data_IF_142798043555
#
_entry.id   IF_142798043555
#
_cell.length_a   1.000
_cell.length_b   1.000
_cell.length_c   1.000
_cell.angle_alpha   90.00
_cell.angle_beta   90.00
_cell.angle_gamma   90.00
#
_symmetry.space_group_name_H-M   'P 1'
#
loop_
_entity.id
_entity.type
_entity.pdbx_description
1 polymer ?
#
# COMPACT_ATOMS: atom_id res chain seq x y z
N UNK A 1 5.93 -5.15 3.07
CA UNK A 1 5.00 -4.81 1.66
C UNK A 1 4.46 -6.09 1.09
N UNK A 2 5.04 -7.14 0.19
CA UNK A 2 4.52 -8.24 -0.38
C UNK A 2 3.22 -9.22 0.72
N UNK A 3 4.07 -9.36 2.15
CA UNK A 3 2.86 -9.44 2.80
C UNK A 3 1.99 -9.53 3.00
N UNK A 4 1.66 -7.92 3.26
CA UNK A 4 0.45 -7.06 3.47
C UNK A 4 -0.26 -7.11 2.20
N UNK A 5 0.43 -6.73 1.94
CA UNK A 5 -0.53 -7.04 -0.34
C UNK A 5 -0.70 -8.69 -0.16
N UNK A 6 -0.57 -9.50 0.21
CA UNK A 6 -1.10 -10.82 -0.17
C UNK A 6 -2.30 -11.29 0.45
N UNK A 7 -1.79 -10.30 1.88
CA UNK A 7 -3.13 -10.99 3.14
C UNK A 7 -4.28 -9.96 2.20
N UNK A 8 -4.11 -8.56 1.80
CA UNK A 8 -4.71 -8.05 1.69
C UNK A 8 -5.94 -8.60 0.57
N UNK A 9 -5.02 -8.95 -0.78
CA UNK A 9 -5.57 -9.38 -1.85
C UNK A 9 -6.36 -10.85 -1.76
N UNK A 10 -5.84 -11.95 -0.61
CA UNK A 10 -6.43 -13.06 -0.54
C UNK A 10 -7.79 -12.62 0.39
N UNK A 11 -7.64 -11.79 1.75
CA UNK A 11 -8.87 -11.74 2.24
C UNK A 11 -9.90 -10.76 1.64
N UNK A 12 -9.44 -10.27 0.42
CA UNK A 12 -10.51 -8.92 -0.62
C UNK A 12 -11.11 -10.51 -1.23
N UNK A 13 -10.40 -10.98 -1.63
CA UNK A 13 -11.46 -12.12 -2.70
C UNK A 13 -12.17 -12.88 -1.99
N UNK A 14 -11.34 -12.99 -0.80
CA UNK A 14 -12.26 -14.41 0.42
C UNK A 14 -13.67 -14.00 0.37
N UNK A 15 -13.69 -12.43 0.84
CA UNK A 15 -15.33 -11.69 1.11
C UNK A 15 -15.74 -10.74 -0.10
N UNK A 16 -15.38 -11.43 -1.12
CA UNK A 16 -16.31 -10.65 -2.79
C UNK A 16 -15.95 -9.32 -2.46
N UNK A 17 -14.85 -8.66 -1.83
CA UNK A 17 -14.24 -6.79 -1.71
C UNK A 17 -14.58 -6.50 -2.92
N UNK A 18 -15.23 -5.39 -3.60
CA UNK A 18 -15.73 -4.98 -4.46
C UNK A 18 -14.23 -3.56 -4.60
N UNK A 19 -12.85 -3.65 -4.57
CA UNK A 19 -11.58 -2.68 -4.36
C UNK A 19 -10.65 -2.61 -5.14
N UNK A 20 -10.00 -1.77 -5.82
CA UNK A 20 -8.89 -1.98 -6.56
C UNK A 20 -7.43 -1.43 -5.40
N UNK A 21 -6.38 -1.83 -5.27
CA UNK A 21 -5.23 -1.67 -4.83
C UNK A 21 -4.49 -0.83 -6.03
N UNK A 22 -3.60 0.20 -4.97
CA UNK A 22 -2.65 1.07 -5.43
C UNK A 22 -1.85 1.37 -5.11
N UNK A 23 -0.62 1.29 -5.84
CA UNK A 23 0.57 0.85 -5.02
C UNK A 23 1.40 2.18 -5.53
N UNK A 24 1.85 3.28 -5.39
CA UNK A 24 2.99 4.13 -5.63
C UNK A 24 4.22 4.25 -5.17
N UNK A 25 5.31 4.09 -6.57
CA UNK A 25 6.41 3.54 -6.63
C UNK A 25 6.68 5.05 -6.76
N UNK A 26 7.62 5.23 -5.87
CA UNK A 26 7.84 6.88 -5.91
C UNK A 26 9.39 7.34 -5.81
N UNK A 27 10.12 7.92 -6.90
CA UNK A 27 11.17 7.89 -7.45
C UNK A 27 12.25 6.87 -6.98
N UNK A 28 11.46 5.79 -7.70
CA UNK A 28 12.63 4.96 -8.02
C UNK A 28 14.03 5.07 -8.17
N UNK A 29 14.95 4.73 -8.00
CA UNK A 29 16.43 4.06 -8.15
C UNK A 29 16.72 4.06 -9.58
N UNK A 30 17.55 4.50 -10.60
CA UNK A 30 17.51 3.56 -11.93
C UNK A 30 18.35 2.48 -11.98
N UNK A 31 19.01 2.12 -11.33
CA UNK A 31 19.54 0.67 -10.82
C UNK A 31 18.96 -0.26 -10.18
N UNK A 32 17.82 0.11 -9.85
CA UNK A 32 16.93 -1.20 -8.90
C UNK A 32 15.79 -1.41 -10.34
N UNK A 33 15.21 -2.27 -9.95
CA UNK A 33 13.96 -3.31 -11.36
C UNK A 33 12.99 -2.51 -10.56
N UNK A 34 12.16 -2.24 -10.92
CA UNK A 34 11.14 -1.24 -11.03
C UNK A 34 10.12 -2.45 -9.97
N UNK A 35 9.34 -1.72 -8.79
CA UNK A 35 8.58 -2.14 -8.35
C UNK A 35 7.48 -3.44 -8.59
N UNK A 36 7.03 -2.71 -9.54
CA UNK A 36 6.33 -3.28 -10.84
C UNK A 36 6.10 -4.61 -10.85
N UNK A 37 7.75 -5.32 -11.04
CA UNK A 37 8.52 -6.48 -11.43
C UNK A 37 8.87 -7.53 -10.45
N UNK A 38 8.63 -6.55 -9.13
CA UNK A 38 9.44 -7.14 -7.77
C UNK A 38 7.84 -7.56 -7.02
N UNK A 39 6.70 -7.06 -7.05
CA UNK A 39 5.59 -7.36 -6.74
C UNK A 39 5.00 -8.42 -6.88
N UNK A 40 5.27 -9.81 -6.52
CA UNK A 40 3.76 -11.10 -6.69
C UNK A 40 2.56 -10.79 -6.74
N UNK A 41 2.06 -10.83 -7.62
CA UNK A 41 0.19 -11.39 -7.36
C UNK A 41 0.37 -12.74 -7.40
N UNK A 42 -0.65 -12.65 -5.87
CA UNK A 42 -0.98 -14.25 -5.51
C UNK A 42 -1.73 -14.47 -6.85
N UNK A 43 -1.24 -16.33 -7.00
CA UNK A 43 -2.02 -16.92 -7.73
C UNK A 43 -3.45 -16.98 -7.47
N UNK A 44 -4.57 -16.76 -8.61
CA UNK A 44 -5.90 -16.69 -8.55
C UNK A 44 -6.35 -15.24 -8.51
N UNK A 45 -5.83 -14.37 -7.84
CA UNK A 45 -6.26 -13.08 -7.33
C UNK A 45 -6.80 -12.22 -8.53
N UNK A 46 -7.92 -12.20 -8.28
CA UNK A 46 -8.90 -11.38 -9.32
C UNK A 46 -9.14 -9.87 -8.81
N UNK A 47 -8.77 -9.29 -8.04
CA UNK A 47 -8.21 -8.05 -7.45
C UNK A 47 -7.64 -6.93 -8.42
N UNK A 48 -8.01 -6.19 -9.36
CA UNK A 48 -7.18 -5.19 -9.82
C UNK A 48 -6.12 -4.78 -8.88
N UNK A 49 -4.92 -4.71 -9.23
CA UNK A 49 -3.68 -3.96 -8.52
C UNK A 49 -3.19 -2.91 -9.84
N UNK A 50 -2.64 -1.90 -9.46
CA UNK A 50 -2.35 -0.88 -10.41
C UNK A 50 -0.75 -0.58 -9.26
N UNK A 51 0.03 -0.78 -9.84
CA UNK A 51 1.56 0.13 -9.39
C UNK A 51 2.06 1.54 -10.59
N UNK A 52 1.89 2.39 -9.95
CA UNK A 52 2.25 3.64 -10.28
C UNK A 52 3.31 4.31 -10.39
N UNK A 53 4.35 4.15 -10.81
CA UNK A 53 5.64 4.97 -10.86
C UNK A 53 5.82 7.00 -10.97
N UNK A 54 6.30 7.30 -10.26
CA UNK A 54 6.28 8.24 -10.38
C UNK A 54 8.07 8.88 -10.47
N UNK A 55 8.46 9.74 -11.01
CA UNK A 55 9.50 9.70 -12.04
C UNK A 55 10.49 10.56 -11.37
N UNK A 56 12.18 10.14 -11.15
CA UNK A 56 12.73 10.93 -10.13
C UNK A 56 12.86 12.57 -10.66
N UNK A 57 12.71 12.85 -12.03
CA UNK A 57 12.06 14.20 -12.67
C UNK A 57 10.99 15.37 -11.78
N UNK A 58 9.78 14.05 -11.38
CA UNK A 58 9.13 14.76 -10.77
C UNK A 58 8.97 14.95 -9.64
N UNK A 59 10.10 14.16 -8.95
CA UNK A 59 10.29 14.12 -7.50
C UNK A 59 11.39 15.64 -7.57
N UNK A 60 12.56 15.04 -8.71
CA UNK A 60 13.04 16.77 -7.96
C UNK A 60 12.31 17.87 -8.45
N UNK A 61 11.17 18.22 -9.15
CA UNK A 61 10.35 19.21 -9.27
C UNK A 61 9.70 19.78 -8.00
N UNK A 62 9.14 19.02 -7.21
CA UNK A 62 8.33 19.05 -6.38
C UNK A 62 9.69 19.19 -4.44
N UNK A 63 10.51 18.80 -4.77
CA UNK A 63 11.58 18.15 -3.68
C UNK A 63 11.91 19.46 -2.62
N UNK A 64 11.33 20.77 -2.86
CA UNK A 64 12.16 22.00 -2.50
C UNK A 64 13.69 22.16 -1.81
N UNK A 65 14.31 21.12 -2.42
CA UNK A 65 15.82 21.08 -1.54
C UNK A 65 15.80 20.66 0.02
N UNK A 66 14.91 19.59 0.33
CA UNK A 66 14.63 18.95 1.35
C UNK A 66 15.62 17.68 1.68
N UNK A 67 16.28 17.19 0.59
CA UNK A 67 16.75 16.27 0.89
C UNK A 67 16.42 14.94 1.11
N UNK A 68 14.95 14.91 1.04
CA UNK A 68 13.99 13.50 1.63
C UNK A 68 13.85 12.26 -0.21
N UNK A 69 14.21 11.23 0.01
CA UNK A 69 14.24 10.93 -1.15
C UNK A 69 12.38 10.28 -1.53
N UNK A 70 11.63 10.26 -0.41
CA UNK A 70 10.38 9.59 -0.63
C UNK A 70 9.27 10.40 0.29
N UNK A 71 8.67 10.90 -0.56
CA UNK A 71 7.14 11.77 -0.16
C UNK A 71 5.98 10.82 0.33
N UNK A 72 6.03 10.44 1.09
CA UNK A 72 4.87 9.20 1.50
C UNK A 72 2.91 9.68 1.21
N UNK A 73 3.18 11.28 1.75
CA UNK A 73 2.22 11.87 2.03
C UNK A 73 1.51 12.26 0.06
N UNK A 74 2.47 12.64 -0.58
CA UNK A 74 2.59 13.25 -1.68
C UNK A 74 2.03 11.41 -2.75
N UNK A 75 2.45 10.74 -2.22
CA UNK A 75 2.41 9.50 -2.99
C UNK A 75 1.19 8.84 -3.00
N UNK A 76 0.55 9.08 -1.30
CA UNK A 76 -0.96 8.95 -1.12
C UNK A 76 -1.53 9.75 -2.22
N UNK A 77 -1.41 10.95 -2.66
CA UNK A 77 -1.88 11.71 -3.22
C UNK A 77 -2.42 11.33 -4.51
N UNK A 78 -1.26 11.09 -4.92
CA UNK A 78 -0.73 10.23 -6.28
C UNK A 78 -1.77 9.02 -6.57
N UNK A 79 -2.01 8.59 -5.57
CA UNK A 79 -2.82 7.12 -5.32
C UNK A 79 -4.35 7.62 -5.50
N UNK A 80 -4.60 8.30 -4.78
CA UNK A 80 -5.88 8.95 -4.57
C UNK A 80 -6.46 9.99 -6.00
N UNK A 81 -5.42 10.42 -6.75
CA UNK A 81 -6.31 10.93 -7.53
C UNK A 81 -6.18 10.44 -8.94
N UNK A 82 -5.82 8.96 -8.83
CA UNK A 82 -5.85 7.90 -9.74
C UNK A 82 -6.75 6.58 -9.46
N UNK A 83 -7.20 6.80 -8.22
CA UNK A 83 -8.55 6.02 -7.25
C UNK A 83 -9.96 6.04 -8.64
N UNK A 84 -10.23 4.27 -8.91
CA UNK A 84 -11.74 4.89 -9.37
C UNK A 84 -13.07 4.26 -8.32
N UNK A 85 -12.64 4.09 -7.03
CA UNK A 85 -13.49 3.79 -6.20
C UNK A 85 -13.89 5.40 -5.46
N UNK A 86 -15.38 5.08 -4.99
CA UNK A 86 -16.21 6.10 -4.72
C UNK A 86 -15.38 6.11 -2.71
N UNK A 87 -14.76 5.57 -2.04
CA UNK A 87 -14.15 6.06 -0.86
C UNK A 87 -12.78 5.28 -1.04
N UNK A 88 -11.65 5.97 -0.60
CA UNK A 88 -9.93 5.98 -0.30
C UNK A 88 -9.74 5.74 0.76
N UNK A 89 -8.77 4.26 1.24
CA UNK A 89 -8.40 4.08 2.05
C UNK A 89 -6.97 3.85 2.19
N UNK A 90 -6.07 5.11 2.47
CA UNK A 90 -4.91 5.04 3.03
C UNK A 90 -4.29 4.24 4.08
N UNK A 91 -2.83 3.49 3.22
CA UNK A 91 -2.77 2.22 3.84
C UNK A 91 -0.91 2.22 3.93
N UNK A 92 -0.46 1.98 4.80
CA UNK A 92 1.22 1.66 5.07
C UNK A 92 1.41 0.16 4.37
N UNK A 93 2.74 -0.06 3.71
CA UNK A 93 2.99 -1.04 3.29
C UNK A 93 3.75 -2.44 4.35
N UNK A 94 3.64 -1.72 5.76
CA UNK A 94 4.14 -2.62 6.54
C UNK A 94 2.75 -2.94 7.49
N UNK A 95 1.45 -2.18 7.00
CA UNK A 95 0.08 -2.44 8.30
C UNK A 95 -0.79 -3.43 7.06
N UNK A 96 -0.83 -4.63 8.28
CA UNK A 96 -2.06 -5.34 7.32
C UNK A 96 -3.65 -5.58 8.54
N UNK A 97 -4.23 -5.49 7.28
CA UNK A 97 -6.11 -5.05 7.51
C UNK A 97 -6.47 -5.86 8.05
N UNK A 98 -7.31 -6.56 9.12
CA UNK A 98 -7.86 -7.77 9.35
C UNK A 98 -9.42 -8.31 8.41
N UNK A 99 -9.69 -9.27 8.15
CA UNK A 99 -10.89 -9.35 7.07
C UNK A 99 -12.06 -8.55 7.76
N UNK A 100 -11.89 -8.52 9.24
CA UNK A 100 -13.29 -7.79 9.99
C UNK A 100 -13.53 -6.49 9.62
N UNK A 101 -12.48 -5.94 9.55
CA UNK A 101 -11.87 -4.50 9.24
C UNK A 101 -12.19 -4.10 8.00
N UNK A 102 -11.79 -5.07 6.79
CA UNK A 102 -11.96 -5.10 5.49
C UNK A 102 -13.28 -4.79 5.36
N UNK A 103 -14.25 -6.17 5.71
CA UNK A 103 -15.44 -6.48 5.82
C UNK A 103 -15.90 -4.87 5.93
N UNK A 104 -15.87 -4.27 6.94
CA UNK A 104 -16.69 -3.29 7.54
C UNK A 104 -16.51 -2.04 6.74
N UNK A 105 -15.05 -1.83 6.35
CA UNK A 105 -15.01 -0.58 4.97
C UNK A 105 -15.08 -0.77 3.59
N UNK A 106 -15.45 -2.03 3.43
CA UNK A 106 -16.34 -2.19 2.05
C UNK A 106 -17.99 -2.79 2.04
N UNK A 107 -18.38 -2.87 3.30
CA UNK A 107 -19.64 -2.72 3.44
C UNK A 107 -20.35 -1.72 3.37
N UNK A 108 -21.65 -1.46 2.45
CA UNK A 108 -22.49 -0.43 2.19
C UNK A 108 -22.67 0.42 3.70
N UNK A 109 -23.08 1.42 3.74
CA UNK A 109 -23.11 2.45 5.04
C UNK A 109 -22.03 3.22 6.07
N UNK A 110 -21.00 3.54 4.47
CA UNK A 110 -19.83 4.75 5.43
C UNK A 110 -20.45 5.82 5.07
N UNK A 111 -20.78 6.67 6.41
CA UNK A 111 -21.94 7.92 6.56
C UNK A 111 -20.59 8.81 5.90
N UNK A 112 -20.64 9.71 4.95
CA UNK A 112 -19.68 10.83 4.54
C UNK A 112 -19.22 12.25 5.33
N UNK A 113 -20.47 12.18 6.95
CA UNK A 113 -20.19 12.73 7.85
C UNK A 113 -19.52 12.42 8.79
N UNK A 114 -19.55 11.21 9.13
CA UNK A 114 -18.38 10.41 10.06
C UNK A 114 -16.62 10.43 9.93
N UNK A 115 -16.34 10.16 11.21
CA UNK A 115 -15.42 9.91 11.60
C UNK A 115 -15.15 8.77 11.75
N UNK A 116 -14.10 7.74 11.66
CA UNK A 116 -13.97 6.31 11.92
C UNK A 116 -13.01 6.13 12.42
N UNK A 117 -12.49 5.54 13.64
CA UNK A 117 -11.20 4.75 14.11
C UNK A 117 -12.04 3.46 14.29
N UNK A 118 -10.60 2.74 14.41
CA UNK A 118 -10.25 1.64 14.39
C UNK A 118 -8.96 1.50 15.57
N UNK A 119 -8.67 0.34 16.43
CA UNK A 119 -7.82 0.21 17.48
C UNK A 119 -6.39 -0.45 16.09
N UNK A 120 -5.15 -0.18 16.59
CA UNK A 120 -4.29 -0.71 15.71
C UNK A 120 -3.13 -1.56 17.18
N UNK A 121 -3.44 -2.86 16.77
CA UNK A 121 -2.34 -3.58 17.32
C UNK A 121 -0.57 -3.57 16.80
N UNK A 122 0.20 -3.45 17.74
CA UNK A 122 2.10 -3.89 16.83
C UNK A 122 2.15 -4.92 17.38
N UNK A 123 2.49 -5.69 15.81
CA UNK A 123 2.79 -6.75 16.22
C UNK A 123 4.52 -6.37 16.70
N UNK A 124 5.09 -6.94 17.64
CA UNK A 124 6.00 -7.31 17.80
C UNK A 124 7.19 -8.03 16.69
N UNK A 125 7.76 -6.95 16.29
CA UNK A 125 8.96 -7.88 14.81
C UNK A 125 9.90 -8.56 15.91
N UNK A 126 10.03 -9.80 15.44
CA UNK A 126 11.16 -10.45 15.78
C UNK A 126 12.22 -10.20 14.55
N UNK A 127 12.76 -8.87 14.77
CA UNK A 127 13.81 -8.79 13.92
C UNK A 127 14.75 -8.65 15.37
N UNK A 128 15.55 -9.44 14.85
CA UNK A 128 16.77 -9.78 15.88
C UNK A 128 17.81 -8.72 14.98
N UNK A 129 18.33 -7.53 16.10
CA UNK A 129 18.75 -6.69 15.29
C UNK A 129 19.98 -7.14 15.02
N UNK A 130 20.73 -8.55 15.56
CA UNK A 130 22.20 -8.99 15.05
C UNK A 130 22.11 -9.77 13.55
N UNK A 131 20.52 -10.08 13.47
CA UNK A 131 20.37 -10.79 12.27
C UNK A 131 21.39 -10.18 10.99
N UNK A 132 21.77 -11.40 10.62
CA UNK A 132 22.51 -11.10 9.39
C UNK A 132 21.83 -10.25 7.99
N UNK A 133 22.50 -8.94 7.54
CA UNK A 133 21.55 -8.34 6.18
C UNK A 133 20.99 -9.73 5.19
N UNK A 134 21.46 -10.89 4.81
CA UNK A 134 21.58 -12.14 4.55
C UNK A 134 20.25 -13.58 4.73
N UNK A 135 19.69 -13.09 5.64
CA UNK A 135 18.69 -13.62 6.66
C UNK A 135 17.55 -13.04 6.33
N UNK A 136 17.24 -11.85 6.08
CA UNK A 136 16.00 -11.62 6.36
C UNK A 136 15.71 -11.77 5.04
N UNK A 137 14.64 -12.95 4.60
CA UNK A 137 13.66 -13.30 3.28
C UNK A 137 12.81 -13.04 4.37
#
# INVERSE_FOLDING_TARGET
>A
MQNSLDFLLRDAQEISASIEVIIVEWNPLPSSPPLASLLRRPPGSTIPTRVITVSPQFHDSVSNSTGQSFFEFMAKNVGARRARGEWVLFTNGDVVLSVDTLRAVTSPGLDPLAFYRMDRTEIPGLLDPLSPLQNRR
#
